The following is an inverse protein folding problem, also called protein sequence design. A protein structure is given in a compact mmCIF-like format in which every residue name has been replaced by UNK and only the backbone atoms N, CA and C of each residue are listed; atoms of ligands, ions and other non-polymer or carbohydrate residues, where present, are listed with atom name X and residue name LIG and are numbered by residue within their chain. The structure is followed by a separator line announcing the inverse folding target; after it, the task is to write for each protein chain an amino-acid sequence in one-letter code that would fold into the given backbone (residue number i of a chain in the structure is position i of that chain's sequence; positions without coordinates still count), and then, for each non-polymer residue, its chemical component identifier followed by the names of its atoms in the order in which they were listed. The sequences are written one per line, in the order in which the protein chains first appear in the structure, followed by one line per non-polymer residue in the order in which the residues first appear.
data_IF_359944307245
#
_entry.id   IF_359944307245
#
_cell.length_a   1.000
_cell.length_b   1.000
_cell.length_c   1.000
_cell.angle_alpha   90.00
_cell.angle_beta   90.00
_cell.angle_gamma   90.00
#
_symmetry.space_group_name_H-M   'P 1'
#
loop_
_entity.id
_entity.type
_entity.pdbx_description
1 polymer ?
#
# COMPACT_ATOMS: atom_id res chain seq x y z
N UNK A 1 -1.39 21.69 -18.85
CA UNK A 1 -0.89 20.39 -18.47
C UNK A 1 -2.19 19.49 -18.70
N UNK A 2 -2.38 18.07 -19.60
CA UNK A 2 -3.01 17.28 -19.48
C UNK A 2 -3.77 16.66 -18.79
N UNK A 3 -4.91 16.51 -17.87
CA UNK A 3 -4.63 15.55 -16.69
C UNK A 3 -4.23 14.28 -17.08
N UNK A 4 -3.62 13.96 -16.30
CA UNK A 4 -3.19 12.25 -16.90
C UNK A 4 -3.96 11.26 -16.06
N UNK A 5 -4.45 10.75 -16.92
CA UNK A 5 -5.65 9.48 -16.26
C UNK A 5 -4.95 8.61 -15.17
N UNK A 6 -5.78 8.92 -14.21
CA UNK A 6 -5.72 7.66 -13.05
C UNK A 6 -5.93 5.93 -13.51
N UNK A 7 -4.41 5.33 -13.62
CA UNK A 7 -4.55 4.04 -14.09
C UNK A 7 -3.96 3.30 -12.47
N UNK A 8 -4.48 1.85 -12.65
CA UNK A 8 -4.36 0.52 -12.00
C UNK A 8 -3.88 -0.05 -12.78
N UNK A 9 -2.42 -0.79 -12.42
CA UNK A 9 -1.86 -2.02 -13.14
C UNK A 9 -1.31 -3.07 -12.55
N UNK A 10 -1.90 -4.12 -12.60
CA UNK A 10 -2.20 -5.77 -12.23
C UNK A 10 -0.50 -5.97 -12.68
N UNK A 11 0.08 -6.79 -11.64
CA UNK A 11 1.16 -7.94 -12.21
C UNK A 11 0.68 -8.84 -10.85
N UNK A 12 0.98 -10.33 -11.24
CA UNK A 12 0.44 -11.78 -10.45
C UNK A 12 1.59 -11.52 -9.74
N UNK A 13 1.47 -11.65 -8.19
CA UNK A 13 3.07 -11.64 -7.63
C UNK A 13 3.63 -13.26 -7.66
N UNK A 14 4.55 -13.64 -8.00
CA UNK A 14 5.26 -14.47 -8.13
C UNK A 14 5.78 -15.17 -6.51
N UNK A 15 6.08 -16.53 -6.16
CA UNK A 15 6.78 -16.52 -4.67
C UNK A 15 8.24 -17.08 -5.44
N UNK A 16 9.41 -16.88 -4.83
CA UNK A 16 10.43 -16.86 -5.23
C UNK A 16 10.75 -18.32 -5.08
N UNK A 17 9.68 -18.67 -3.66
CA UNK A 17 10.34 -20.18 -3.06
C UNK A 17 9.48 -20.92 -3.27
N UNK A 18 8.19 -20.95 -4.39
CA UNK A 18 7.40 -21.67 -4.77
C UNK A 18 8.21 -22.59 -5.38
N UNK A 19 7.96 -23.91 -5.61
CA UNK A 19 8.83 -24.78 -6.37
C UNK A 19 8.46 -25.52 -7.76
N UNK A 20 7.01 -24.61 -8.14
CA UNK A 20 6.81 -24.54 -9.87
C UNK A 20 7.43 -23.07 -10.03
N UNK A 21 8.40 -22.56 -10.39
CA UNK A 21 9.02 -21.72 -11.10
C UNK A 21 8.93 -21.67 -12.85
N UNK A 22 9.27 -23.40 -13.08
CA UNK A 22 8.96 -23.64 -14.37
C UNK A 22 7.48 -24.13 -15.12
N UNK A 23 6.44 -23.47 -14.17
CA UNK A 23 4.90 -23.50 -15.12
C UNK A 23 5.03 -21.90 -15.19
N UNK A 24 5.93 -20.93 -14.88
CA UNK A 24 5.52 -20.03 -15.47
C UNK A 24 6.42 -18.83 -16.15
N UNK A 25 5.17 -19.00 -17.70
CA UNK A 25 5.46 -17.78 -18.18
C UNK A 25 5.80 -16.76 -18.16
N UNK A 26 6.75 -16.11 -18.15
CA UNK A 26 7.15 -14.60 -17.91
C UNK A 26 6.80 -14.00 -19.46
N UNK A 27 5.74 -13.34 -19.73
CA UNK A 27 5.19 -12.43 -20.65
C UNK A 27 6.65 -11.41 -21.64
N UNK A 28 7.05 -11.54 -22.15
CA UNK A 28 8.50 -11.07 -23.07
C UNK A 28 9.57 -11.43 -22.69
N UNK A 29 9.83 -12.78 -21.97
CA UNK A 29 11.08 -13.54 -22.55
C UNK A 29 10.82 -14.57 -22.99
N UNK A 30 11.37 -14.55 -24.46
CA UNK A 30 11.36 -16.22 -25.10
C UNK A 30 12.86 -16.81 -24.75
N UNK A 31 13.23 -17.05 -23.69
CA UNK A 31 14.32 -18.40 -23.72
C UNK A 31 14.57 -18.63 -24.92
N UNK A 32 15.99 -18.61 -25.51
CA UNK A 32 16.70 -19.73 -26.18
C UNK A 32 16.23 -21.24 -26.13
N UNK A 33 15.22 -21.63 -26.94
CA UNK A 33 15.08 -22.75 -26.82
C UNK A 33 16.52 -23.96 -26.31
N UNK A 34 16.74 -24.12 -25.47
CA UNK A 34 18.00 -25.30 -25.22
C UNK A 34 17.18 -26.38 -26.28
N UNK A 35 17.74 -26.39 -27.62
CA UNK A 35 17.87 -27.70 -28.51
C UNK A 35 18.60 -28.97 -27.57
N UNK A 36 17.12 -29.98 -26.98
CA UNK A 36 18.18 -31.16 -26.64
C UNK A 36 19.02 -31.98 -27.47
N UNK A 37 20.54 -31.60 -26.47
CA UNK A 37 21.70 -32.45 -26.83
C UNK A 37 21.71 -33.48 -25.94
N UNK A 38 21.60 -34.38 -25.74
CA UNK A 38 21.65 -35.28 -25.28
C UNK A 38 22.78 -35.47 -24.11
N UNK A 39 22.77 -35.75 -22.49
CA UNK A 39 23.74 -35.75 -21.81
C UNK A 39 24.95 -37.15 -22.13
N UNK A 40 26.25 -36.73 -23.14
CA UNK A 40 27.26 -37.61 -22.80
C UNK A 40 27.69 -38.22 -21.64
N UNK A 41 27.39 -39.36 -21.69
CA UNK A 41 28.05 -39.84 -20.37
C UNK A 41 29.58 -39.94 -19.90
N UNK A 42 29.72 -38.93 -18.51
CA UNK A 42 31.06 -38.93 -18.45
C UNK A 42 31.55 -40.69 -17.76
N UNK A 43 31.91 -41.37 -18.42
CA UNK A 43 32.20 -42.74 -18.05
C UNK A 43 34.10 -42.34 -16.83
N UNK A 44 33.68 -42.10 -15.61
CA UNK A 44 34.63 -42.60 -14.42
C UNK A 44 34.96 -44.18 -13.94
N UNK A 45 35.99 -44.29 -14.99
CA UNK A 45 36.53 -45.71 -14.63
C UNK A 45 37.45 -46.11 -13.47
N UNK A 46 36.87 -46.83 -12.16
CA UNK A 46 37.88 -47.36 -11.34
C UNK A 46 37.27 -47.73 -9.85
N UNK A 47 36.90 -49.02 -10.36
CA UNK A 47 36.76 -49.63 -9.12
C UNK A 47 36.56 -49.37 -7.26
N UNK A 48 35.24 -50.09 -6.69
CA UNK A 48 35.88 -51.12 -5.70
C UNK A 48 34.36 -51.99 -5.14
N UNK A 49 34.07 -52.89 -5.54
CA UNK A 49 33.29 -53.48 -5.23
C UNK A 49 32.51 -53.50 -4.07
N UNK A 50 31.43 -53.08 -3.45
CA UNK A 50 30.65 -53.51 -2.09
C UNK A 50 28.91 -53.00 -2.53
N UNK A 51 28.44 -53.28 -3.33
CA UNK A 51 26.90 -52.90 -2.80
C UNK A 51 26.60 -54.84 -3.94
N UNK A 52 25.92 -55.50 -2.95
CA UNK A 52 24.70 -56.38 -2.96
C UNK A 52 23.68 -56.24 -2.97
N UNK A 53 22.76 -56.27 -4.00
CA UNK A 53 21.50 -56.32 -4.25
C UNK A 53 20.25 -55.65 -3.53
N UNK A 54 20.32 -54.34 -4.45
CA UNK A 54 18.97 -54.14 -4.41
C UNK A 54 18.08 -54.29 -5.58
N UNK A 55 17.62 -55.68 -5.84
CA UNK A 55 16.21 -55.41 -7.03
C UNK A 55 15.95 -54.46 -7.42
N UNK A 56 16.09 -53.47 -7.96
CA UNK A 56 15.54 -52.23 -8.58
C UNK A 56 14.57 -52.51 -9.87
N UNK A 57 13.62 -53.62 -9.52
CA UNK A 57 12.35 -53.89 -10.12
C UNK A 57 11.33 -53.44 -9.37
N UNK A 58 10.29 -52.58 -9.86
CA UNK A 58 8.84 -52.64 -9.69
C UNK A 58 8.62 -50.55 -9.71
N UNK A 59 8.49 -50.20 -10.63
CA UNK A 59 7.31 -48.74 -10.96
C UNK A 59 7.85 -47.72 -10.55
N UNK A 60 7.97 -46.56 -11.67
CA UNK A 60 8.71 -45.21 -11.29
C UNK A 60 7.40 -44.66 -10.27
N UNK A 61 6.33 -44.86 -10.23
CA UNK A 61 5.02 -44.24 -9.45
C UNK A 61 5.01 -44.55 -8.03
N UNK A 62 5.38 -45.80 -7.09
CA UNK A 62 5.51 -45.90 -5.97
C UNK A 62 6.60 -45.47 -4.91
N UNK A 63 7.71 -44.83 -5.64
CA UNK A 63 8.40 -43.75 -4.31
C UNK A 63 7.82 -42.56 -4.18
N UNK A 64 6.88 -42.50 -3.41
CA UNK A 64 6.80 -41.42 -2.45
C UNK A 64 7.62 -41.22 -1.43
N UNK A 65 8.36 -40.62 -1.68
CA UNK A 65 9.93 -40.03 -1.29
C UNK A 65 9.46 -38.67 -0.45
N UNK A 66 8.99 -38.84 0.69
CA UNK A 66 8.57 -37.73 1.77
C UNK A 66 9.40 -36.36 1.05
N UNK A 67 8.87 -35.30 0.80
CA UNK A 67 9.42 -34.44 0.03
C UNK A 67 10.12 -33.60 1.55
N UNK A 68 11.61 -33.29 1.50
CA UNK A 68 12.67 -32.92 1.98
C UNK A 68 11.88 -32.20 2.70
N UNK A 69 12.24 -31.82 4.18
CA UNK A 69 11.61 -30.22 5.13
C UNK A 69 12.42 -29.32 4.87
N UNK A 70 12.01 -28.47 3.92
CA UNK A 70 13.06 -27.20 3.67
C UNK A 70 12.62 -26.75 5.10
N UNK A 71 14.23 -26.36 5.75
CA UNK A 71 14.54 -25.70 7.13
C UNK A 71 14.87 -24.27 6.50
N UNK A 72 14.72 -22.81 7.23
CA UNK A 72 15.22 -21.40 6.66
C UNK A 72 16.17 -21.46 8.23
N UNK A 73 16.92 -21.04 8.37
CA UNK A 73 17.53 -19.98 9.79
C UNK A 73 17.27 -18.78 9.66
N UNK A 74 16.57 -18.13 10.55
CA UNK A 74 16.40 -16.98 10.86
C UNK A 74 17.17 -16.72 12.40
N UNK A 75 17.32 -15.38 12.87
CA UNK A 75 17.73 -15.09 13.79
C UNK A 75 17.01 -15.39 15.44
N UNK A 76 15.72 -15.90 15.12
CA UNK A 76 15.04 -16.45 15.78
C UNK A 76 15.15 -18.09 16.27
N UNK A 77 16.05 -18.55 15.13
CA UNK A 77 16.44 -20.41 14.98
C UNK A 77 16.03 -20.72 13.55
N UNK A 78 16.08 -22.13 13.75
CA UNK A 78 15.43 -23.01 12.71
C UNK A 78 14.02 -23.03 12.69
N UNK A 79 13.47 -22.39 11.54
CA UNK A 79 11.97 -22.28 11.01
C UNK A 79 11.48 -23.11 10.09
N UNK A 80 11.20 -24.64 10.30
CA UNK A 80 10.79 -25.52 9.13
C UNK A 80 9.60 -24.94 8.67
N UNK A 81 9.80 -25.20 7.37
CA UNK A 81 8.86 -24.90 6.48
C UNK A 81 8.23 -25.75 5.74
N UNK A 82 6.91 -25.53 6.54
CA UNK A 82 5.81 -26.92 6.47
C UNK A 82 4.54 -26.43 5.86
N UNK A 83 4.07 -26.58 5.02
CA UNK A 83 2.59 -26.39 4.01
C UNK A 83 1.55 -25.17 4.72
N UNK A 84 1.20 -25.51 6.26
CA UNK A 84 1.14 -24.26 7.31
C UNK A 84 2.27 -23.25 7.39
N UNK A 85 3.02 -22.90 6.70
CA UNK A 85 3.80 -22.33 7.16
C UNK A 85 4.05 -20.89 5.67
N UNK A 86 3.54 -21.77 4.49
CA UNK A 86 3.74 -20.51 3.93
C UNK A 86 2.39 -20.14 3.04
N UNK A 87 1.93 -18.96 3.37
CA UNK A 87 0.65 -17.83 3.10
C UNK A 87 0.51 -17.94 1.63
N UNK A 88 1.56 -18.37 0.36
CA UNK A 88 1.38 -18.05 -0.69
C UNK A 88 0.05 -20.01 -1.24
N UNK A 89 0.08 -20.73 -0.43
CA UNK A 89 -0.56 -21.94 -0.60
C UNK A 89 -2.11 -21.45 -0.32
N UNK A 90 -2.34 -20.60 0.72
CA UNK A 90 -3.73 -19.98 1.27
C UNK A 90 -3.73 -18.63 0.15
N UNK A 91 -3.35 -17.69 -0.08
CA UNK A 91 -3.34 -16.68 -0.69
C UNK A 91 -3.16 -16.71 -1.97
N UNK A 92 -3.57 -15.93 -2.88
CA UNK A 92 -3.12 -15.65 -4.25
C UNK A 92 -2.61 -14.21 -4.30
N UNK A 93 -1.23 -13.73 -4.61
CA UNK A 93 -1.22 -12.43 -3.70
C UNK A 93 -0.60 -11.81 -5.26
N UNK A 94 -1.46 -10.21 -5.54
CA UNK A 94 -1.09 -9.70 -6.80
C UNK A 94 -0.23 -8.15 -6.47
N UNK A 95 0.09 -8.08 -7.27
CA UNK A 95 0.90 -6.54 -6.96
C UNK A 95 0.11 -5.40 -7.56
N UNK A 96 -0.03 -4.35 -6.79
CA UNK A 96 -0.76 -3.09 -8.02
C UNK A 96 0.59 -1.94 -7.96
N UNK A 97 0.21 -1.73 -9.42
CA UNK A 97 1.08 -0.21 -9.60
C UNK A 97 0.23 0.71 -10.02
N UNK A 98 0.49 2.00 -9.11
CA UNK A 98 -0.56 3.15 -9.49
C UNK A 98 0.05 4.25 -9.52
N UNK A 99 -0.28 5.11 -10.09
CA UNK A 99 0.17 6.42 -11.06
C UNK A 99 -0.09 7.38 -10.22
N UNK A 100 -0.91 7.24 -9.07
CA UNK A 100 -1.15 8.24 -8.01
C UNK A 100 -0.33 7.54 -6.31
N UNK A 101 -0.34 8.19 -5.91
CA UNK A 101 0.50 7.92 -4.49
C UNK A 101 -0.92 7.20 -3.88
N UNK A 102 -0.88 6.00 -2.93
CA UNK A 102 -1.57 5.63 -1.89
C UNK A 102 -1.13 6.36 -1.10
N UNK A 103 -2.24 6.84 -0.57
CA UNK A 103 -2.60 7.33 0.63
C UNK A 103 -3.05 6.62 1.59
N UNK A 104 -3.07 6.51 2.91
CA UNK A 104 -4.19 5.73 4.24
C UNK A 104 -5.38 5.79 3.69
N UNK A 105 -5.99 7.05 3.27
CA UNK A 105 -7.55 6.41 3.22
C UNK A 105 -7.44 5.98 2.08
N UNK A 106 -6.63 5.66 0.90
CA UNK A 106 -6.69 4.70 0.09
C UNK A 106 -6.52 3.60 -0.11
N UNK A 107 -5.65 3.20 0.46
CA UNK A 107 -5.14 1.90 1.03
C UNK A 107 -6.15 1.17 2.31
N UNK A 108 -6.98 2.51 3.43
CA UNK A 108 -8.39 1.90 3.64
C UNK A 108 -9.14 1.25 2.75
N UNK A 109 -9.88 2.42 1.64
CA UNK A 109 -10.65 1.62 0.93
C UNK A 109 -10.36 0.70 -0.17
N UNK A 110 -9.57 0.53 -0.38
CA UNK A 110 -8.63 -1.18 -1.03
C UNK A 110 -9.45 -1.96 0.34
N UNK A 111 -8.43 -1.96 1.17
CA UNK A 111 -9.03 -3.03 2.40
C UNK A 111 -10.18 -3.17 2.57
N UNK A 112 -11.37 -2.31 2.30
CA UNK A 112 -12.42 -2.56 2.78
C UNK A 112 -13.40 -3.15 1.69
N UNK A 113 -12.57 -3.25 0.60
CA UNK A 113 -13.59 -4.36 -0.71
C UNK A 113 -13.52 -5.61 -0.78
N UNK A 114 -14.39 -6.28 -1.05
CA UNK A 114 -15.12 -7.43 -0.63
C UNK A 114 -14.06 -8.91 -1.22
N UNK A 115 -13.83 -9.45 -0.56
CA UNK A 115 -12.76 -10.29 -1.04
C UNK A 115 -10.94 -9.96 -1.15
N UNK A 116 -10.69 -9.09 -0.68
CA UNK A 116 -9.54 -8.48 -0.24
C UNK A 116 -9.20 -9.15 0.94
N UNK A 117 -8.33 -10.21 1.32
CA UNK A 117 -8.40 -10.23 2.86
C UNK A 117 -6.77 -9.55 3.36
N UNK A 118 -5.73 -9.44 2.52
CA UNK A 118 -4.79 -8.62 3.23
C UNK A 118 -4.01 -7.38 1.88
N UNK A 119 -4.05 -6.59 3.11
CA UNK A 119 -3.24 -5.57 1.99
C UNK A 119 -1.98 -4.87 2.69
N UNK A 120 -0.80 -5.13 1.81
CA UNK A 120 0.39 -4.27 1.99
C UNK A 120 0.82 -3.56 1.55
N UNK A 121 0.82 -2.20 1.63
CA UNK A 121 1.44 -0.79 0.95
C UNK A 121 2.93 -1.12 1.10
N UNK A 122 3.60 -1.57 -0.16
CA UNK A 122 5.16 -1.39 -0.15
C UNK A 122 5.67 -0.27 0.04
N UNK A 123 5.20 0.54 -1.19
CA UNK A 123 5.63 1.83 -1.90
C UNK A 123 4.49 2.86 -1.84
N UNK A 124 4.98 3.88 -1.63
CA UNK A 124 3.77 4.90 -2.47
C UNK A 124 2.95 4.74 -3.36
N UNK A 125 3.73 3.75 -4.68
CA UNK A 125 2.82 3.43 -5.77
C UNK A 125 2.41 2.16 -6.20
N UNK A 126 3.14 0.98 -5.01
CA UNK A 126 3.04 -0.10 -5.29
C UNK A 126 1.94 -0.53 -4.04
N UNK A 127 1.55 -1.35 -3.71
CA UNK A 127 0.50 -2.44 -2.76
C UNK A 127 0.98 -3.53 -3.19
N UNK A 128 0.92 -5.30 -2.43
CA UNK A 128 0.41 -6.46 -2.70
C UNK A 128 -0.89 -6.41 -1.97
N UNK A 129 -1.91 -7.60 -2.44
CA UNK A 129 -2.95 -7.85 -1.89
C UNK A 129 -3.35 -8.91 -1.85
N UNK A 130 -3.62 -9.81 -1.28
CA UNK A 130 -3.84 -10.96 -1.08
C UNK A 130 -5.07 -11.61 -1.16
N UNK A 131 -5.80 -12.32 -2.01
CA UNK A 131 -7.00 -12.61 -2.51
C UNK A 131 -7.22 -14.47 -1.77
N UNK A 132 -8.08 -14.62 -0.47
CA UNK A 132 -8.24 -15.82 -0.27
C UNK A 132 -8.26 -17.38 -1.55
N UNK A 133 -7.73 -17.97 -1.89
CA UNK A 133 -7.67 -18.97 -2.75
C UNK A 133 -9.09 -19.96 -2.69
N UNK A 134 -9.29 -20.73 -1.21
CA UNK A 134 -10.27 -21.03 -1.27
C UNK A 134 -11.82 -20.79 -1.75
N UNK A 135 -11.80 -19.13 -1.19
CA UNK A 135 -13.16 -18.69 -0.80
C UNK A 135 -13.11 -18.39 -3.23
N UNK A 136 -12.24 -18.28 -3.63
CA UNK A 136 -12.08 -18.26 -5.71
C UNK A 136 -12.46 -19.68 -5.93
N UNK A 137 -11.68 -20.67 -5.29
CA UNK A 137 -11.90 -21.92 -5.75
C UNK A 137 -13.45 -22.61 -5.70
N UNK A 138 -14.51 -22.01 -4.53
CA UNK A 138 -15.64 -22.19 -4.28
C UNK A 138 -16.65 -21.28 -5.13
N UNK A 139 -16.11 -20.59 -5.86
CA UNK A 139 -17.04 -19.83 -6.54
C UNK A 139 -17.93 -18.49 -5.63
N UNK A 140 -17.22 -18.28 -4.41
CA UNK A 140 -17.65 -17.09 -3.81
C UNK A 140 -17.46 -15.68 -4.49
N UNK A 141 -16.05 -15.61 -5.09
CA UNK A 141 -15.65 -14.48 -5.46
C UNK A 141 -15.03 -14.85 -7.02
N UNK A 142 -15.13 -13.67 -8.00
CA UNK A 142 -14.89 -13.83 -8.93
C UNK A 142 -14.02 -12.71 -9.34
N UNK A 143 -12.35 -12.93 -9.89
CA UNK A 143 -11.49 -11.98 -9.39
C UNK A 143 -11.32 -10.91 -9.91
N UNK A 144 -12.08 -10.64 -11.42
CA UNK A 144 -12.53 -9.62 -12.08
C UNK A 144 -13.37 -8.62 -11.13
N UNK A 145 -14.22 -9.25 -10.60
CA UNK A 145 -15.11 -8.21 -10.13
C UNK A 145 -14.38 -7.51 -9.03
N UNK A 146 -13.58 -8.54 -8.25
CA UNK A 146 -12.83 -7.92 -7.01
C UNK A 146 -11.85 -6.54 -7.52
N UNK A 147 -11.17 -7.18 -8.67
CA UNK A 147 -10.10 -6.19 -9.72
C UNK A 147 -10.90 -4.78 -9.76
N UNK A 148 -11.74 -4.92 -11.01
CA UNK A 148 -13.05 -4.06 -10.65
C UNK A 148 -13.41 -2.83 -9.53
N UNK A 149 -13.86 -3.82 -8.29
CA UNK A 149 -14.22 -3.12 -6.85
C UNK A 149 -13.14 -2.57 -6.66
N UNK A 150 -11.77 -3.05 -6.44
CA UNK A 150 -10.42 -2.15 -5.92
C UNK A 150 -9.74 -0.35 -6.93
N UNK A 151 -10.72 -1.05 -8.23
CA UNK A 151 -9.88 -0.24 -9.16
C UNK A 151 -11.18 1.02 -8.46
N UNK A 152 -12.31 0.95 -8.30
CA UNK A 152 -13.22 1.85 -8.62
C UNK A 152 -13.31 2.41 -7.16
N UNK A 153 -12.57 1.91 -5.89
CA UNK A 153 -12.46 2.52 -4.80
C UNK A 153 -11.26 2.97 -4.76
N UNK A 154 -10.23 2.58 -5.02
CA UNK A 154 -9.07 3.49 -5.21
C UNK A 154 -8.97 4.67 -5.98
N UNK A 155 -10.19 4.74 -6.84
CA UNK A 155 -10.17 6.01 -7.55
C UNK A 155 -11.11 6.69 -7.47
N UNK A 156 -12.41 6.68 -6.74
CA UNK A 156 -12.85 7.58 -5.37
C UNK A 156 -12.53 7.97 -4.23
N UNK A 157 -11.78 7.21 -3.69
CA UNK A 157 -11.01 8.28 -2.80
C UNK A 157 -10.08 8.83 -3.06
N UNK A 158 -9.65 8.64 -4.16
CA UNK A 158 -8.37 9.71 -4.97
C UNK A 158 -8.72 10.66 -4.98
N UNK A 159 -10.31 10.98 -5.62
CA UNK A 159 -10.79 12.14 -5.82
C UNK A 159 -11.23 13.10 -4.81
N UNK A 160 -11.69 12.14 -3.74
CA UNK A 160 -12.05 12.66 -2.61
C UNK A 160 -10.98 13.72 -1.67
N UNK A 161 -10.06 12.81 -2.12
CA UNK A 161 -8.75 13.79 -1.48
C UNK A 161 -8.24 15.34 -2.28
N UNK A 162 -8.31 14.77 -3.58
CA UNK A 162 -8.30 15.95 -4.45
C UNK A 162 -8.45 16.60 -4.61
N UNK A 163 -10.20 16.95 -4.20
CA UNK A 163 -10.66 17.96 -4.08
C UNK A 163 -10.78 18.50 -2.52
N UNK A 164 -10.53 17.40 -1.64
CA UNK A 164 -10.45 18.25 -0.10
C UNK A 164 -8.39 18.90 -0.42
N UNK A 165 -8.07 18.40 -0.97
CA UNK A 165 -6.96 19.15 -0.80
C UNK A 165 -6.81 20.73 -1.65
N UNK A 166 -7.68 20.50 -3.05
CA UNK A 166 -8.24 21.85 -3.51
C UNK A 166 -8.84 22.75 -3.15
N UNK A 167 -9.55 22.21 -2.04
CA UNK A 167 -10.31 23.17 -1.32
C UNK A 167 -9.64 23.92 0.00
N UNK A 168 -8.23 22.99 0.25
CA UNK A 168 -7.36 23.24 1.18
C UNK A 168 -6.28 25.02 0.69
N UNK A 169 -6.46 24.36 -0.84
CA UNK A 169 -5.48 25.49 -1.59
C UNK A 169 -6.21 26.79 -2.16
N UNK A 170 -7.59 26.24 -2.77
CA UNK A 170 -8.61 27.31 -2.74
C UNK A 170 -8.87 28.41 -1.66
N UNK A 171 -9.28 28.01 -0.63
CA UNK A 171 -8.92 28.59 1.24
C UNK A 171 -8.23 29.63 1.45
N UNK A 172 -7.00 28.91 1.49
CA UNK A 172 -5.19 29.57 1.36
C UNK A 172 -5.12 30.46 1.07
N UNK A 173 -5.41 30.17 -0.33
CA UNK A 173 -4.63 30.89 -1.54
C UNK A 173 -5.26 31.92 -2.64
N UNK A 174 -6.60 32.79 -1.60
CA UNK A 174 -7.42 33.49 -2.95
C UNK A 174 -6.21 34.82 -2.32
N UNK A 175 -5.72 35.41 -3.34
CA UNK A 175 -4.64 36.22 -3.04
C UNK A 175 -5.10 37.77 -2.38
N UNK A 176 -6.14 37.67 -2.61
CA UNK A 176 -7.18 39.00 -1.68
C UNK A 176 -7.54 38.89 0.05
N UNK A 177 -8.05 37.19 0.26
CA UNK A 177 -7.84 37.11 1.13
C UNK A 177 -5.87 37.36 2.23
N UNK A 178 -5.27 36.60 1.61
CA UNK A 178 -4.08 36.37 2.03
C UNK A 178 -3.57 38.31 2.07
N UNK A 179 -4.23 38.98 1.14
CA UNK A 179 -3.80 40.26 1.51
C UNK A 179 -4.12 41.38 2.27
N UNK A 180 -5.61 40.78 2.79
CA UNK A 180 -6.42 41.19 3.80
C UNK A 180 -5.95 40.79 5.14
N UNK A 181 -5.47 39.65 5.27
CA UNK A 181 -4.63 38.37 6.01
C UNK A 181 -3.49 39.43 6.57
N UNK A 182 -2.44 39.92 5.65
CA UNK A 182 -1.39 40.18 6.01
C UNK A 182 -2.11 41.83 6.24
N UNK A 183 -2.58 42.92 6.01
CA UNK A 183 -3.13 43.92 6.27
C UNK A 183 -3.58 44.15 7.85
N UNK A 184 -4.46 43.05 7.90
CA UNK A 184 -5.06 42.81 9.38
C UNK A 184 -4.04 42.34 10.39
N UNK A 185 -3.28 41.64 9.84
CA UNK A 185 -2.22 40.91 10.90
C UNK A 185 -1.00 42.61 11.17
N UNK A 186 -0.83 43.09 10.39
CA UNK A 186 -0.07 44.31 10.81
C UNK A 186 -0.99 45.80 11.63
N UNK A 187 -1.77 45.35 11.65
CA UNK A 187 -2.57 46.11 12.27
C UNK A 187 -2.63 45.85 13.80
N UNK A 188 -2.85 44.36 14.22
CA UNK A 188 -3.18 43.20 15.36
C UNK A 188 -2.31 43.61 15.80
N UNK A 189 -0.43 43.34 14.91
CA UNK A 189 0.45 43.61 15.78
C UNK A 189 1.16 44.73 16.22
N UNK A 190 -0.06 46.14 16.63
CA UNK A 190 -0.02 47.01 17.54
C UNK A 190 -0.22 46.44 18.58
N UNK A 191 -1.19 45.68 18.75
CA UNK A 191 -1.71 44.97 20.49
C UNK A 191 -0.97 43.87 20.69
N UNK A 192 -0.44 43.74 21.99
CA UNK A 192 0.39 42.77 22.85
C UNK A 192 -0.48 41.62 22.80
N UNK A 193 -1.72 41.41 22.39
CA UNK A 193 -2.82 39.83 22.53
C UNK A 193 -3.81 40.22 21.43
N UNK A 194 -3.21 39.13 20.47
CA UNK A 194 -4.12 39.21 19.25
C UNK A 194 -4.80 37.87 18.81
N UNK A 195 -5.65 37.21 18.13
CA UNK A 195 -5.99 36.14 17.70
C UNK A 195 -6.68 36.60 16.74
N UNK A 196 -6.41 35.98 15.47
CA UNK A 196 -7.13 35.64 14.19
C UNK A 196 -7.53 34.12 14.05
N UNK A 197 -9.01 34.32 13.83
CA UNK A 197 -9.53 33.09 12.91
C UNK A 197 -9.93 33.39 11.09
N UNK A 198 -9.30 32.43 10.48
CA UNK A 198 -9.65 32.71 8.87
C UNK A 198 -10.68 31.30 8.90
N UNK A 199 -11.71 31.72 9.00
CA UNK A 199 -12.39 30.61 8.29
C UNK A 199 -12.68 29.83 6.64
N UNK A 200 -12.92 28.70 6.32
CA UNK A 200 -12.84 28.07 5.12
C UNK A 200 -13.56 29.41 4.19
N UNK A 201 -14.52 29.70 4.35
CA UNK A 201 -15.36 30.76 3.51
C UNK A 201 -14.48 31.48 2.97
N UNK A 202 -13.03 32.42 3.72
CA UNK A 202 -12.70 33.40 3.53
C UNK A 202 -13.35 34.32 4.53
N UNK A 203 -14.23 34.14 5.39
CA UNK A 203 -14.59 35.17 6.73
C UNK A 203 -13.39 35.54 8.01
N UNK A 204 -12.92 36.25 8.20
CA UNK A 204 -12.02 36.75 9.52
C UNK A 204 -12.95 37.13 10.30
N UNK A 205 -12.81 36.76 11.77
CA UNK A 205 -12.74 37.05 12.62
C UNK A 205 -11.80 37.45 13.59
N UNK A 206 -11.66 38.46 14.35
CA UNK A 206 -10.54 38.89 15.13
C UNK A 206 -10.66 39.18 15.93
N UNK A 207 -9.63 38.67 17.35
CA UNK A 207 -10.04 39.07 18.86
C UNK A 207 -8.79 40.04 18.96
N UNK A 208 -9.19 40.65 19.82
CA UNK A 208 -8.10 41.88 20.93
C UNK A 208 -7.87 42.12 21.90
N UNK A 209 -7.41 41.92 22.89
CA UNK A 209 -6.91 42.62 24.01
C UNK A 209 -5.65 43.25 25.14
N UNK A 210 -5.81 44.06 25.90
CA UNK A 210 -4.50 44.71 25.95
C UNK A 210 -3.82 43.85 26.75
N UNK A 211 -4.36 43.13 27.81
CA UNK A 211 -4.38 42.56 28.77
C UNK A 211 -4.56 40.81 28.88
N UNK A 212 -3.65 39.94 28.82
CA UNK A 212 -4.28 38.59 29.05
C UNK A 212 -5.19 38.10 29.75
N UNK A 213 -6.46 37.72 29.44
CA UNK A 213 -7.67 37.24 30.11
C UNK A 213 -8.19 36.09 29.44
N UNK A 214 -8.46 35.64 30.57
CA UNK A 214 -9.45 34.33 30.93
C UNK A 214 -9.99 34.16 29.75
N UNK A 215 -10.69 35.21 28.89
CA UNK A 215 -11.57 35.61 28.06
C UNK A 215 -10.87 35.04 26.35
N UNK A 216 -9.82 35.74 26.49
CA UNK A 216 -8.77 35.35 25.67
C UNK A 216 -8.22 34.13 25.32
N UNK A 217 -7.81 33.44 26.59
CA UNK A 217 -7.21 31.57 26.05
C UNK A 217 -8.80 31.22 26.22
N UNK A 218 -10.01 31.34 26.17
CA UNK A 218 -11.39 30.61 25.58
C UNK A 218 -11.89 30.97 24.49
N UNK A 219 -11.75 32.34 23.83
CA UNK A 219 -11.55 32.62 22.55
C UNK A 219 -10.44 31.79 21.73
N UNK A 220 -9.78 31.64 22.14
CA UNK A 220 -8.53 30.85 21.37
C UNK A 220 -8.73 28.97 21.38
N UNK A 221 -9.01 28.52 22.63
CA UNK A 221 -9.40 27.16 22.34
C UNK A 221 -10.92 27.19 21.89
N UNK A 222 -11.98 28.16 21.32
CA UNK A 222 -12.47 27.88 20.99
C UNK A 222 -12.63 28.23 19.46
N UNK A 223 -11.69 28.63 18.84
CA UNK A 223 -11.08 28.86 16.96
C UNK A 223 -10.77 27.85 16.98
N UNK A 224 -9.41 26.94 18.13
CA UNK A 224 -8.97 25.98 18.06
C UNK A 224 -9.74 24.71 17.94
N UNK A 225 -10.48 24.77 18.28
CA UNK A 225 -11.71 23.50 18.39
C UNK A 225 -12.51 24.18 16.92
N UNK A 226 -12.94 24.97 16.64
CA UNK A 226 -13.64 25.02 15.34
C UNK A 226 -12.34 25.18 14.12
N UNK A 227 -11.37 24.93 14.20
CA UNK A 227 -10.22 24.40 13.27
C UNK A 227 -10.50 23.45 13.16
N UNK A 228 -10.68 22.38 14.32
CA UNK A 228 -10.51 21.20 13.99
C UNK A 228 -11.82 20.31 13.68
N UNK A 229 -13.26 21.15 13.43
CA UNK A 229 -14.56 20.72 13.21
C UNK A 229 -14.62 21.18 11.34
N UNK A 230 -14.27 22.49 11.31
CA UNK A 230 -14.40 23.19 10.18
C UNK A 230 -13.45 23.12 9.52
N UNK A 231 -12.63 23.65 9.67
CA UNK A 231 -11.05 23.87 9.35
C UNK A 231 -10.43 25.15 9.26
N UNK A 232 -9.85 25.77 8.18
CA UNK A 232 -9.35 26.97 8.12
C UNK A 232 -7.84 27.38 9.08
N UNK A 233 -7.53 28.37 9.45
CA UNK A 233 -6.13 28.95 9.65
C UNK A 233 -6.36 29.59 11.15
N UNK A 234 -5.82 29.15 12.42
CA UNK A 234 -5.70 30.44 13.19
C UNK A 234 -4.26 30.95 13.35
N UNK A 235 -4.61 32.17 13.89
CA UNK A 235 -3.06 32.83 14.09
C UNK A 235 -3.15 33.96 15.78
N UNK A 236 -2.04 33.42 16.62
CA UNK A 236 -1.93 33.90 17.30
C UNK A 236 -0.47 34.84 17.67
N UNK A 237 -0.63 35.77 18.91
CA UNK A 237 0.27 36.48 18.79
C UNK A 237 1.62 35.96 19.74
N UNK A 238 1.47 34.56 20.18
CA UNK A 238 2.13 33.55 20.39
C UNK A 238 3.18 33.04 19.80
N UNK A 239 2.92 32.90 18.42
CA UNK A 239 3.38 31.45 17.37
C UNK A 239 4.41 32.82 16.45
N UNK A 240 5.02 33.83 16.81
CA UNK A 240 6.31 34.72 16.75
C UNK A 240 7.97 33.49 16.95
#
# INVERSE_FOLDING_TARGET
MKEKIKQVVWEKWIDPMNTNIDEVEYPGYDLPSLDEEEPQDIVLNGEDEARQNFDISSNPEDLNVPNPMQIINTPYGFLPLTEYSFASKHFDFWTIHCNFPITQSIADAIANVPGVETLNVMTKYRARLGFNRILFQANAFELNEVREGVEIAAKKACIKNDELEHLKELLLFRAEIRALAEKTKKKLSKSNHWTMYILPNGQMETFTEFKRTDSMDKKTALFNSAKRLIGGAVFTSNQE
#
